data_IF_570649432926
#
_entry.id   IF_570649432926
#
_cell.length_a   1.000
_cell.length_b   1.000
_cell.length_c   1.000
_cell.angle_alpha   90.00
_cell.angle_beta   90.00
_cell.angle_gamma   90.00
#
_symmetry.space_group_name_H-M   'P 1'
#
loop_
_entity.id
_entity.type
_entity.pdbx_description
1 polymer ?
#
# COMPACT_ATOMS: atom_id res chain seq x y z
N UNK A 1 20.41 1.27 7.37
CA UNK A 1 21.65 1.68 6.48
C UNK A 1 22.94 1.70 6.83
N UNK A 2 22.95 1.64 8.07
CA UNK A 2 24.52 1.64 8.56
C UNK A 2 25.11 0.11 7.88
N UNK A 3 24.62 -0.92 7.61
CA UNK A 3 24.96 -1.86 7.49
C UNK A 3 25.55 -1.71 6.07
N UNK A 4 24.48 -1.52 5.37
CA UNK A 4 24.89 -1.24 3.40
C UNK A 4 26.04 -0.98 3.67
N UNK A 5 26.39 0.50 4.14
CA UNK A 5 27.52 1.41 3.83
C UNK A 5 28.73 0.47 4.40
N UNK A 6 28.58 -0.18 5.68
CA UNK A 6 28.88 -1.83 5.80
C UNK A 6 29.70 -2.18 4.87
N UNK A 7 29.07 -2.91 4.82
CA UNK A 7 29.38 -4.05 3.36
C UNK A 7 29.80 -3.57 1.94
N UNK A 8 29.71 -2.17 1.95
CA UNK A 8 30.88 -1.44 0.80
C UNK A 8 32.23 -1.14 1.02
N UNK A 9 32.60 -1.21 2.47
CA UNK A 9 33.57 -1.06 2.89
C UNK A 9 34.21 -2.69 3.81
N UNK A 10 33.68 -3.17 3.69
CA UNK A 10 34.31 -5.04 3.39
C UNK A 10 34.89 -5.42 2.58
N UNK A 11 36.75 -5.29 2.69
CA UNK A 11 37.51 -5.70 1.91
C UNK A 11 38.28 -6.49 2.44
N UNK A 12 38.65 -7.69 1.58
CA UNK A 12 39.76 -8.43 2.08
C UNK A 12 41.54 -7.49 2.20
N UNK A 13 42.17 -7.82 3.58
CA UNK A 13 43.75 -7.47 3.37
C UNK A 13 44.45 -7.90 2.11
N UNK A 14 45.34 -6.74 1.59
CA UNK A 14 45.91 -7.50 0.49
C UNK A 14 44.88 -6.72 -0.78
N UNK A 15 43.77 -6.25 -0.78
CA UNK A 15 43.20 -6.31 -1.90
C UNK A 15 43.37 -4.38 -2.84
N UNK A 16 43.56 -4.02 -3.65
CA UNK A 16 43.36 -2.80 -4.20
C UNK A 16 42.62 -2.00 -3.73
N UNK A 17 42.79 -0.85 -3.17
CA UNK A 17 41.98 -0.24 -2.53
C UNK A 17 40.84 0.58 -3.43
N UNK A 18 40.77 0.36 -5.17
CA UNK A 18 39.84 0.70 -6.12
C UNK A 18 39.03 -0.58 -6.33
N UNK A 19 39.32 -1.64 -6.18
CA UNK A 19 38.55 -3.10 -6.49
C UNK A 19 37.11 -2.60 -5.65
N UNK A 20 37.23 -2.46 -4.30
CA UNK A 20 35.64 -2.07 -4.25
C UNK A 20 34.86 -1.55 -4.85
N UNK A 21 35.28 0.07 -4.87
CA UNK A 21 34.42 1.41 -5.30
C UNK A 21 33.97 0.72 -6.91
N UNK A 22 34.97 -0.11 -7.64
CA UNK A 22 34.82 0.12 -8.46
C UNK A 22 34.08 -1.30 -9.12
N UNK A 23 33.80 -2.41 -7.95
CA UNK A 23 33.22 -3.31 -8.37
C UNK A 23 31.57 -2.93 -7.82
N UNK A 24 31.32 -2.14 -7.12
CA UNK A 24 29.96 -1.63 -6.73
C UNK A 24 29.53 0.11 -7.74
N UNK A 25 30.32 0.28 -8.59
CA UNK A 25 29.99 1.09 -9.55
C UNK A 25 29.91 -0.20 -10.95
N UNK A 26 30.43 -0.83 -11.30
CA UNK A 26 30.16 -1.69 -12.10
C UNK A 26 28.12 -2.23 -12.02
N UNK A 27 28.25 -2.74 -10.73
CA UNK A 27 27.03 -3.31 -10.44
C UNK A 27 25.73 -2.24 -10.57
N UNK A 28 26.21 -0.81 -10.06
CA UNK A 28 24.93 -0.41 -9.98
C UNK A 28 24.46 0.12 -11.72
N UNK A 29 25.98 0.63 -12.76
CA UNK A 29 25.94 1.23 -13.99
C UNK A 29 25.35 -0.22 -14.64
N UNK A 30 25.69 -1.50 -14.50
CA UNK A 30 24.59 -2.54 -14.94
C UNK A 30 23.53 -2.41 -14.91
N UNK A 31 22.80 -2.06 -13.89
CA UNK A 31 21.51 -2.74 -13.07
C UNK A 31 20.99 -1.39 -13.85
N UNK A 32 21.30 -0.10 -13.68
CA UNK A 32 20.74 0.80 -13.97
C UNK A 32 21.01 0.68 -16.06
N UNK A 33 21.75 0.52 -16.47
CA UNK A 33 21.87 0.14 -17.91
C UNK A 33 21.13 -0.39 -18.04
N UNK A 34 20.94 -1.74 -17.71
CA UNK A 34 19.64 -2.51 -18.37
C UNK A 34 18.33 -2.17 -18.19
N UNK A 35 18.19 -1.65 -16.33
CA UNK A 35 16.80 -1.09 -15.95
C UNK A 35 15.94 -0.05 -16.93
N UNK A 36 17.27 0.82 -17.37
CA UNK A 36 16.63 2.13 -18.05
C UNK A 36 16.66 2.04 -19.73
N UNK A 37 17.53 1.25 -19.98
CA UNK A 37 17.28 0.79 -21.86
C UNK A 37 16.37 -0.36 -22.35
N UNK A 38 17.15 -1.62 -21.67
CA UNK A 38 15.86 -2.66 -21.67
C UNK A 38 14.59 -2.66 -22.09
N UNK A 39 14.14 -3.67 -22.85
CA UNK A 39 12.89 -3.78 -23.24
C UNK A 39 12.43 -5.29 -22.82
N UNK A 40 10.98 -4.87 -22.56
CA UNK A 40 10.52 -6.87 -22.22
C UNK A 40 10.91 -7.27 -20.94
N UNK A 41 11.02 -8.61 -20.92
CA UNK A 41 11.75 -9.65 -20.12
C UNK A 41 13.17 -8.90 -19.57
N UNK A 42 14.04 -8.19 -20.57
CA UNK A 42 15.08 -8.16 -20.33
C UNK A 42 15.78 -7.02 -18.72
N UNK A 43 14.42 -6.31 -18.64
CA UNK A 43 14.18 -5.24 -17.79
C UNK A 43 14.26 -5.85 -16.80
N UNK A 44 13.65 -7.07 -16.15
CA UNK A 44 13.63 -8.29 -15.07
C UNK A 44 15.22 -8.49 -14.96
N UNK A 45 15.82 -9.02 -16.12
CA UNK A 45 16.92 -9.57 -15.10
C UNK A 45 18.09 -8.47 -15.00
N UNK A 46 17.52 -7.19 -14.86
CA UNK A 46 18.64 -6.10 -14.25
C UNK A 46 19.95 -6.23 -13.34
N UNK A 47 18.60 -6.74 -12.20
CA UNK A 47 19.52 -6.67 -11.26
C UNK A 47 20.72 -8.19 -10.60
N UNK A 48 20.17 -9.35 -11.54
CA UNK A 48 21.19 -10.48 -12.09
C UNK A 48 21.94 -10.21 -12.83
N UNK A 49 21.97 -8.98 -13.50
CA UNK A 49 22.63 -9.02 -14.93
C UNK A 49 24.04 -8.07 -13.72
N UNK A 50 23.45 -6.73 -13.43
CA UNK A 50 24.31 -6.48 -12.26
C UNK A 50 24.96 -7.03 -11.48
N UNK A 51 24.59 -8.08 -10.66
CA UNK A 51 25.30 -8.65 -9.55
C UNK A 51 26.44 -9.63 -10.43
N UNK A 52 26.16 -9.88 -11.34
CA UNK A 52 27.11 -10.88 -12.22
C UNK A 52 28.23 -9.81 -12.91
N UNK A 53 27.53 -8.65 -13.59
CA UNK A 53 29.07 -7.75 -14.02
C UNK A 53 29.84 -7.19 -12.64
N UNK A 54 29.27 -6.64 -11.51
CA UNK A 54 30.14 -6.58 -10.19
C UNK A 54 30.72 -7.58 -9.77
N UNK A 55 30.11 -8.58 -9.49
CA UNK A 55 30.97 -10.21 -9.45
C UNK A 55 31.86 -10.27 -10.29
N UNK A 56 32.12 -10.11 -12.02
CA UNK A 56 33.37 -10.26 -12.45
C UNK A 56 34.63 -9.10 -12.15
N UNK A 57 33.73 -8.17 -11.83
CA UNK A 57 34.97 -6.93 -11.85
C UNK A 57 35.60 -7.69 -10.56
N UNK A 58 34.79 -7.75 -9.66
CA UNK A 58 34.92 -8.10 -8.41
C UNK A 58 36.39 -9.55 -8.35
N UNK A 59 36.44 -10.29 -9.17
CA UNK A 59 36.80 -10.98 -9.42
C UNK A 59 38.67 -10.99 -9.76
N UNK A 60 38.49 -9.63 -10.80
CA UNK A 60 39.53 -9.22 -11.28
C UNK A 60 40.61 -8.86 -10.43
N UNK A 61 40.15 -8.09 -9.03
CA UNK A 61 41.01 -7.65 -8.16
C UNK A 61 40.42 -8.58 -7.11
N UNK A 62 40.71 -9.94 -7.04
CA UNK A 62 40.71 -10.82 -6.30
C UNK A 62 39.62 -10.82 -4.71
N UNK A 63 38.78 -9.83 -5.09
CA UNK A 63 37.46 -10.02 -3.85
C UNK A 63 36.99 -11.25 -3.11
N UNK A 64 37.22 -12.00 -3.93
CA UNK A 64 36.23 -13.65 -3.56
C UNK A 64 37.37 -14.35 -2.75
N UNK A 65 36.71 -14.80 -1.80
CA UNK A 65 37.04 -15.87 -0.57
C UNK A 65 36.33 -17.07 -1.75
N UNK A 66 37.05 -17.79 -2.50
CA UNK A 66 36.77 -19.09 -3.10
C UNK A 66 36.86 -20.51 -2.14
N UNK A 67 37.48 -20.57 -1.23
CA UNK A 67 37.51 -21.32 -0.18
C UNK A 67 36.49 -22.35 0.62
N UNK A 68 35.42 -21.39 1.03
CA UNK A 68 34.44 -21.59 1.36
C UNK A 68 33.45 -22.27 0.10
N UNK A 69 33.36 -21.56 -1.19
CA UNK A 69 32.90 -22.55 -2.05
C UNK A 69 33.51 -23.77 -2.14
N UNK A 70 34.32 -24.32 -2.62
CA UNK A 70 35.32 -25.16 -2.41
C UNK A 70 34.95 -26.16 -1.55
N UNK A 71 35.00 -25.85 -0.25
CA UNK A 71 34.69 -26.65 0.91
C UNK A 71 33.36 -27.29 1.19
N UNK A 72 32.08 -26.51 0.67
CA UNK A 72 30.85 -26.68 0.63
C UNK A 72 30.93 -28.00 -0.06
N UNK A 73 29.03 -29.12 0.57
CA UNK A 73 28.94 -29.61 0.17
C UNK A 73 28.04 -29.60 -0.88
N UNK A 74 28.17 -30.52 -1.93
CA UNK A 74 26.94 -30.53 -3.24
C UNK A 74 25.19 -30.65 -2.52
N UNK A 75 25.18 -31.44 -1.97
CA UNK A 75 24.25 -32.11 -0.95
C UNK A 75 24.15 -31.89 0.02
N UNK A 76 23.38 -31.24 1.19
CA UNK A 76 23.51 -31.37 2.70
C UNK A 76 21.99 -30.81 3.21
N UNK A 77 22.04 -31.01 4.43
CA UNK A 77 21.15 -30.31 5.11
C UNK A 77 21.25 -28.70 5.35
N UNK A 78 20.67 -27.84 5.77
CA UNK A 78 20.35 -26.49 6.25
C UNK A 78 20.91 -26.60 7.71
N UNK A 79 22.54 -26.23 8.14
CA UNK A 79 23.19 -26.04 9.08
C UNK A 79 22.83 -25.55 10.15
N UNK A 80 21.63 -24.73 10.10
CA UNK A 80 20.80 -23.62 10.90
C UNK A 80 20.45 -24.39 11.82
N UNK A 81 20.74 -24.88 13.35
CA UNK A 81 20.55 -25.01 14.65
C UNK A 81 18.84 -24.90 14.69
N UNK A 82 18.16 -25.60 15.14
CA UNK A 82 16.92 -24.96 15.87
C UNK A 82 17.34 -24.27 17.05
N UNK A 83 16.85 -23.18 17.34
CA UNK A 83 17.37 -22.44 18.07
C UNK A 83 16.72 -22.47 19.19
N UNK A 84 15.90 -23.04 19.62
CA UNK A 84 14.69 -23.41 20.68
C UNK A 84 13.48 -22.25 20.84
N UNK A 85 12.86 -22.48 22.14
CA UNK A 85 11.84 -21.54 22.53
C UNK A 85 12.28 -21.09 23.83
N UNK A 86 12.86 -20.02 24.02
CA UNK A 86 12.44 -18.69 25.15
C UNK A 86 11.05 -18.29 25.61
N UNK A 87 11.13 -18.92 26.50
CA UNK A 87 9.75 -18.73 26.91
C UNK A 87 9.47 -17.38 28.06
N UNK A 88 11.08 -17.19 28.48
CA UNK A 88 11.25 -16.27 29.79
C UNK A 88 10.49 -14.63 29.38
N UNK A 89 9.50 -14.28 29.43
CA UNK A 89 8.97 -13.47 29.60
C UNK A 89 9.86 -12.07 29.99
N UNK A 90 11.10 -11.84 30.23
CA UNK A 90 11.99 -11.11 30.82
C UNK A 90 11.77 -9.40 30.37
N UNK A 91 13.09 -8.37 31.20
CA UNK A 91 12.53 -7.10 30.21
C UNK A 91 13.26 -7.24 28.89
N UNK A 92 13.85 -8.31 28.40
CA UNK A 92 14.33 -7.65 26.70
C UNK A 92 13.21 -8.39 25.81
N UNK A 93 12.03 -9.11 26.05
CA UNK A 93 11.21 -9.41 25.81
C UNK A 93 10.05 -8.12 25.41
N UNK A 94 10.13 -7.69 27.13
CA UNK A 94 8.79 -6.55 27.07
C UNK A 94 9.74 -5.17 26.19
N UNK A 95 10.98 -5.24 26.24
CA UNK A 95 11.37 -3.69 25.68
C UNK A 95 11.39 -4.13 23.89
N UNK A 96 11.34 -5.33 23.42
CA UNK A 96 11.45 -5.80 22.00
C UNK A 96 10.15 -5.53 21.37
N UNK A 97 9.10 -6.17 22.34
CA UNK A 97 7.76 -6.42 22.01
C UNK A 97 7.12 -5.66 20.90
N UNK A 98 7.25 -4.41 21.25
CA UNK A 98 6.16 -3.04 20.67
C UNK A 98 6.87 -3.18 19.43
N UNK A 99 8.13 -3.12 19.24
CA UNK A 99 9.00 -2.76 17.53
C UNK A 99 8.40 -4.24 16.95
N UNK A 100 8.38 -5.44 17.65
CA UNK A 100 7.80 -6.81 16.76
C UNK A 100 6.15 -6.56 16.49
N UNK A 101 5.76 -5.95 17.42
CA UNK A 101 4.39 -5.78 16.83
C UNK A 101 4.03 -4.91 15.96
N UNK A 102 4.87 -3.63 15.55
CA UNK A 102 4.49 -2.44 15.03
C UNK A 102 5.37 -3.21 13.34
N UNK A 103 6.25 -3.78 13.62
CA UNK A 103 7.18 -4.35 12.05
C UNK A 103 5.99 -5.48 11.87
N UNK A 104 5.35 -5.97 12.15
CA UNK A 104 4.49 -7.12 11.81
C UNK A 104 3.05 -6.55 11.24
N UNK A 105 2.68 -5.54 12.03
CA UNK A 105 1.36 -4.61 11.43
C UNK A 105 2.46 -3.94 10.30
N UNK A 106 3.05 -3.08 10.54
CA UNK A 106 3.55 -2.61 9.46
C UNK A 106 3.66 -3.73 7.99
N UNK A 107 4.32 -4.64 8.08
CA UNK A 107 4.34 -6.00 7.14
C UNK A 107 2.38 -6.80 6.71
N UNK A 108 1.94 -6.36 7.95
CA UNK A 108 0.25 -6.42 7.33
C UNK A 108 -0.50 -5.66 6.70
N UNK A 109 0.16 -4.28 6.62
CA UNK A 109 -0.14 -3.22 5.99
C UNK A 109 0.13 -3.54 4.19
N UNK A 110 2.05 -3.73 4.25
CA UNK A 110 2.23 -4.12 2.89
C UNK A 110 1.60 -5.47 2.10
N UNK A 111 1.43 -6.00 3.17
CA UNK A 111 0.73 -7.55 2.65
C UNK A 111 -0.86 -7.30 2.12
N UNK A 112 -1.56 -6.52 2.75
CA UNK A 112 -2.57 -5.82 2.21
C UNK A 112 -2.90 -5.58 0.47
N UNK A 113 -2.04 -4.30 1.06
CA UNK A 113 -1.57 -3.48 -0.36
C UNK A 113 -1.48 -4.23 -1.72
N UNK A 114 -0.01 -5.05 -1.39
CA UNK A 114 0.27 -6.14 -2.07
C UNK A 114 -0.61 -6.95 -2.75
N UNK A 115 -1.78 -7.24 -1.97
CA UNK A 115 -2.74 -8.68 -2.39
C UNK A 115 -3.90 -7.45 -2.78
N UNK A 116 -4.00 -6.13 -2.91
CA UNK A 116 -4.85 -5.47 -3.69
C UNK A 116 -4.15 -5.49 -5.36
N UNK A 117 -3.17 -4.70 -5.38
CA UNK A 117 -2.20 -4.24 -6.40
C UNK A 117 -2.28 -5.80 -7.25
N UNK A 118 -1.79 -7.45 -6.63
CA UNK A 118 -1.41 -8.34 -7.30
C UNK A 118 -3.09 -8.57 -8.31
N UNK A 119 -4.36 -8.47 -7.29
CA UNK A 119 -5.54 -8.72 -7.89
C UNK A 119 -5.94 -7.92 -9.00
N UNK A 120 -5.71 -6.74 -9.23
CA UNK A 120 -5.79 -5.35 -10.40
C UNK A 120 -5.21 -6.15 -11.22
N UNK A 121 -3.88 -6.79 -11.21
CA UNK A 121 -3.21 -7.17 -12.48
C UNK A 121 -3.38 -8.10 -13.39
N UNK A 122 -3.90 -8.77 -12.15
CA UNK A 122 -3.83 -10.54 -12.05
C UNK A 122 -4.85 -11.21 -12.90
N UNK A 123 -5.94 -9.91 -13.07
CA UNK A 123 -7.30 -10.65 -13.82
C UNK A 123 -7.08 -9.29 -15.10
N UNK A 124 -7.57 -10.21 -16.43
CA UNK A 124 -7.95 -9.36 -17.92
C UNK A 124 -8.83 -8.50 -17.71
N UNK A 125 -9.92 -8.84 -17.35
CA UNK A 125 -11.02 -7.99 -17.01
C UNK A 125 -11.39 -7.47 -15.54
N UNK A 126 -11.32 -5.77 -15.43
CA UNK A 126 -11.32 -5.39 -14.02
C UNK A 126 -12.89 -6.32 -13.18
N UNK A 127 -12.29 -6.53 -12.32
CA UNK A 127 -13.37 -7.03 -11.21
C UNK A 127 -13.32 -6.57 -9.86
N UNK A 128 -13.97 -6.38 -8.99
CA UNK A 128 -14.34 -6.21 -7.46
C UNK A 128 -13.03 -6.81 -6.77
N UNK A 129 -12.34 -6.21 -5.74
CA UNK A 129 -11.34 -6.88 -4.82
C UNK A 129 -11.89 -7.90 -4.15
N UNK A 130 -11.22 -9.27 -3.99
CA UNK A 130 -12.07 -10.23 -3.47
C UNK A 130 -11.46 -10.31 -1.88
N UNK A 131 -11.75 -9.49 -1.19
CA UNK A 131 -11.68 -9.12 0.35
C UNK A 131 -11.07 -10.78 1.25
N UNK A 132 -11.53 -11.66 0.66
CA UNK A 132 -11.74 -12.92 1.01
C UNK A 132 -10.25 -13.41 0.85
N UNK A 133 -9.36 -12.86 0.03
CA UNK A 133 -8.34 -13.58 -0.31
C UNK A 133 -7.29 -12.71 0.17
N UNK A 134 -7.78 -11.45 0.31
CA UNK A 134 -6.33 -10.50 0.87
C UNK A 134 -6.33 -11.12 2.31
N UNK A 135 -7.54 -11.48 3.31
CA UNK A 135 -7.64 -11.99 4.04
C UNK A 135 -6.86 -13.04 4.44
N UNK A 136 -7.13 -13.73 3.76
CA UNK A 136 -5.75 -15.47 3.19
C UNK A 136 -4.73 -15.05 2.80
N UNK A 137 -4.33 -13.81 2.34
CA UNK A 137 -2.76 -13.66 1.99
C UNK A 137 -1.92 -13.09 3.43
N UNK A 138 -3.27 -12.42 4.59
CA UNK A 138 -2.47 -11.81 5.41
C UNK A 138 -2.19 -12.83 6.61
N UNK A 139 -3.54 -14.02 6.47
CA UNK A 139 -3.72 -14.85 7.56
C UNK A 139 -1.73 -15.92 6.91
N UNK A 140 -1.40 -16.03 5.70
CA UNK A 140 -0.39 -16.57 5.11
C UNK A 140 0.69 -16.02 5.85
N UNK A 141 0.90 -14.66 5.38
CA UNK A 141 1.99 -13.96 5.46
C UNK A 141 1.99 -14.25 7.34
N UNK A 142 1.37 -14.18 8.18
CA UNK A 142 1.17 -14.43 9.53
C UNK A 142 1.69 -15.64 9.81
N UNK A 143 1.45 -16.72 9.35
CA UNK A 143 1.61 -18.31 9.61
C UNK A 143 3.14 -18.10 9.02
N UNK A 144 3.70 -17.66 7.84
CA UNK A 144 5.00 -17.64 7.50
C UNK A 144 6.02 -17.10 8.05
N UNK A 145 5.48 -15.82 9.51
CA UNK A 145 6.36 -15.34 10.39
C UNK A 145 6.23 -16.04 11.44
N UNK A 146 4.95 -16.80 12.21
CA UNK A 146 5.09 -17.94 13.06
C UNK A 146 6.22 -18.95 12.52
N UNK A 147 6.09 -19.23 11.71
CA UNK A 147 7.35 -20.86 10.60
C UNK A 147 8.22 -19.85 10.75
N UNK A 148 8.95 -18.83 10.13
CA UNK A 148 10.00 -18.45 10.33
C UNK A 148 10.78 -18.03 11.61
N UNK A 149 9.31 -17.63 12.62
CA UNK A 149 10.81 -17.34 14.28
C UNK A 149 10.68 -19.10 15.00
N UNK A 150 9.38 -19.99 14.56
CA UNK A 150 9.95 -21.64 14.75
C UNK A 150 11.06 -21.64 14.52
N UNK A 151 11.42 -21.70 13.42
CA UNK A 151 12.56 -22.16 12.41
C UNK A 151 14.30 -20.61 13.08
N UNK A 152 13.89 -20.00 14.13
CA UNK A 152 15.18 -19.04 14.21
C UNK A 152 15.36 -18.28 13.39
N UNK A 153 15.16 -17.76 12.10
CA UNK A 153 14.74 -16.77 10.83
C UNK A 153 14.44 -15.97 11.29
N UNK A 154 14.31 -14.44 10.47
CA UNK A 154 13.80 -12.99 10.64
C UNK A 154 12.76 -13.24 10.13
N UNK A 155 11.43 -12.38 10.24
CA UNK A 155 10.45 -12.12 10.31
C UNK A 155 10.17 -12.02 8.64
N UNK A 156 9.22 -12.14 7.62
CA UNK A 156 9.14 -12.39 6.35
C UNK A 156 8.14 -11.82 5.33
N UNK A 157 7.69 -11.37 4.58
CA UNK A 157 7.07 -10.59 4.10
C UNK A 157 6.82 -10.96 3.17
N UNK A 158 5.06 -10.63 1.99
CA UNK A 158 5.35 -10.40 0.48
C UNK A 158 6.13 -9.64 -0.06
N UNK A 159 6.74 -10.19 -1.38
CA UNK A 159 7.68 -9.75 -2.20
C UNK A 159 6.95 -8.43 -3.15
N UNK A 160 6.77 -7.36 -2.87
CA UNK A 160 6.23 -6.30 -3.81
C UNK A 160 6.20 -6.29 -5.00
N UNK A 161 7.81 -6.61 -5.41
CA UNK A 161 8.16 -6.47 -6.83
C UNK A 161 7.94 -7.75 -7.31
N UNK A 162 7.06 -8.66 -6.67
CA UNK A 162 6.13 -9.86 -7.93
C UNK A 162 5.06 -9.10 -8.54
N UNK A 163 4.28 -7.90 -8.49
CA UNK A 163 3.61 -7.29 -8.97
C UNK A 163 4.20 -6.73 -9.79
N UNK A 164 5.30 -6.19 -9.81
CA UNK A 164 5.39 -5.26 -11.13
C UNK A 164 6.35 -6.45 -12.52
N UNK A 165 6.40 -7.60 -11.69
CA UNK A 165 6.88 -8.75 -12.95
C UNK A 165 5.70 -9.44 -13.50
N UNK A 166 4.52 -9.80 -12.72
CA UNK A 166 3.18 -9.97 -12.91
C UNK A 166 2.74 -9.03 -14.46
N UNK A 167 2.93 -8.10 -14.08
CA UNK A 167 2.25 -6.66 -15.17
C UNK A 167 3.06 -6.77 -16.12
N UNK A 168 4.43 -6.70 -15.95
CA UNK A 168 5.32 -7.03 -17.17
C UNK A 168 4.84 -8.19 -17.92
N UNK A 169 4.93 -9.73 -16.95
CA UNK A 169 4.90 -10.54 -17.69
C UNK A 169 3.50 -11.03 -18.50
N UNK A 170 2.50 -10.72 -18.09
CA UNK A 170 1.18 -10.77 -18.11
C UNK A 170 0.81 -12.14 -17.36
N UNK A 171 1.57 -13.06 -16.87
CA UNK A 171 1.16 -14.60 -16.03
C UNK A 171 1.17 -14.42 -14.28
N UNK A 172 -0.20 -14.24 -13.79
CA UNK A 172 -0.70 -13.95 -12.70
C UNK A 172 -1.19 -15.39 -12.12
N UNK A 173 -0.18 -16.66 -13.05
CA UNK A 173 -0.61 -17.87 -12.50
C UNK A 173 -0.28 -18.51 -11.44
N UNK A 174 -0.80 -18.95 -10.65
CA UNK A 174 -0.80 -19.86 -9.16
C UNK A 174 0.58 -21.14 -9.05
N UNK A 175 0.08 -21.92 -9.98
CA UNK A 175 1.32 -22.72 -10.40
C UNK A 175 2.65 -22.37 -10.57
N UNK A 176 2.87 -21.01 -10.99
CA UNK A 176 4.66 -20.54 -11.05
C UNK A 176 4.86 -20.21 -9.43
N UNK A 177 4.25 -19.67 -8.71
CA UNK A 177 4.23 -19.17 -7.27
C UNK A 177 4.67 -20.92 -6.29
N UNK A 178 4.13 -21.69 -6.56
CA UNK A 178 3.96 -22.93 -5.95
C UNK A 178 5.78 -24.02 -6.69
N UNK A 179 5.81 -23.76 -7.68
CA UNK A 179 7.04 -24.29 -8.52
C UNK A 179 8.03 -23.33 -7.83
N UNK A 180 8.16 -22.20 -7.50
CA UNK A 180 9.59 -21.32 -7.26
C UNK A 180 9.23 -21.78 -5.92
N UNK A 181 8.45 -21.70 -5.10
CA UNK A 181 7.97 -22.31 -3.76
C UNK A 181 9.17 -23.39 -3.73
N UNK A 182 8.56 -25.10 -4.15
CA UNK A 182 9.17 -26.02 -4.29
C UNK A 182 10.85 -25.82 -5.06
N UNK A 183 11.23 -25.32 -5.74
CA UNK A 183 12.71 -24.94 -6.39
C UNK A 183 13.39 -24.20 -4.88
N UNK A 184 13.10 -23.14 -4.23
CA UNK A 184 13.23 -22.52 -3.06
C UNK A 184 13.53 -23.65 -1.82
N UNK A 185 12.81 -24.35 -1.85
CA UNK A 185 12.90 -25.31 -0.90
C UNK A 185 13.70 -26.51 -0.98
N UNK A 186 14.07 -26.65 -2.76
CA UNK A 186 15.28 -28.02 -3.20
C UNK A 186 16.19 -27.20 -3.15
N UNK A 187 16.67 -25.80 -3.30
CA UNK A 187 18.08 -24.88 -3.45
C UNK A 187 18.34 -24.82 -1.79
N UNK A 188 17.20 -24.95 -0.42
CA UNK A 188 18.14 -25.00 0.69
C UNK A 188 18.94 -26.33 0.97
N UNK A 189 18.51 -27.27 0.15
CA UNK A 189 19.54 -28.70 0.61
C UNK A 189 20.53 -28.96 -0.18
N UNK A 190 20.89 -27.53 -1.26
CA UNK A 190 21.92 -27.38 -1.74
C UNK A 190 22.93 -26.42 -1.54
N UNK A 191 23.84 -26.86 -0.03
CA UNK A 191 25.08 -25.78 0.44
C UNK A 191 25.90 -25.00 -0.71
N UNK A 192 26.55 -25.88 -1.56
CA UNK A 192 27.44 -25.36 -2.69
C UNK A 192 26.51 -24.07 -3.49
N UNK A 193 25.11 -23.96 -3.68
CA UNK A 193 24.66 -22.68 -4.04
C UNK A 193 24.25 -21.60 -3.72
N UNK A 194 24.23 -22.23 -2.12
CA UNK A 194 24.17 -21.65 -1.02
C UNK A 194 25.44 -20.25 -0.64
N UNK A 195 26.92 -21.62 -0.68
CA UNK A 195 28.07 -20.89 -0.37
C UNK A 195 28.46 -20.00 -1.84
N UNK A 196 27.45 -19.99 -3.14
CA UNK A 196 28.02 -18.92 -4.42
C UNK A 196 27.23 -17.89 -4.21
N UNK A 197 26.23 -17.84 -3.44
CA UNK A 197 25.52 -16.76 -2.86
C UNK A 197 26.07 -15.79 -1.85
N UNK A 198 26.62 -16.63 -0.81
CA UNK A 198 27.37 -16.23 0.25
C UNK A 198 28.56 -16.05 -0.28
N UNK A 199 29.24 -16.13 -1.43
CA UNK A 199 30.16 -15.57 -1.82
C UNK A 199 30.38 -14.32 -2.58
N UNK A 200 29.03 -13.75 -3.19
CA UNK A 200 29.10 -12.37 -3.60
C UNK A 200 29.64 -11.44 -2.61
N UNK A 201 30.66 -10.45 -3.12
CA UNK A 201 31.52 -9.57 -2.45
C UNK A 201 30.39 -8.35 -1.69
N UNK A 202 30.73 -8.21 -0.54
CA UNK A 202 29.96 -7.32 0.36
C UNK A 202 29.84 -5.59 -0.87
N UNK A 203 30.99 -5.46 -1.40
CA UNK A 203 30.61 -4.38 -2.38
C UNK A 203 29.40 -4.42 -3.31
N UNK A 204 29.32 -5.69 -3.78
CA UNK A 204 28.82 -6.01 -4.87
C UNK A 204 27.32 -5.81 -4.34
N UNK A 205 26.98 -6.67 -3.22
CA UNK A 205 25.74 -7.02 -2.65
C UNK A 205 25.33 -5.66 -2.38
N UNK A 206 26.23 -4.59 -1.85
CA UNK A 206 25.67 -3.12 -0.78
C UNK A 206 25.22 -2.45 -2.26
N UNK A 207 25.70 -2.61 -3.66
CA UNK A 207 25.38 -1.54 -4.43
C UNK A 207 24.07 -2.55 -4.73
N UNK A 208 23.47 -3.52 -4.96
CA UNK A 208 22.53 -3.88 -5.36
C UNK A 208 21.57 -3.74 -4.33
N UNK A 209 21.45 -4.30 -3.40
CA UNK A 209 20.91 -3.22 -2.56
C UNK A 209 20.09 -2.19 -2.00
N UNK A 210 21.26 -1.44 -2.47
CA UNK A 210 21.21 0.20 -2.75
C UNK A 210 19.59 0.50 -4.26
N UNK A 211 20.06 -0.21 -5.19
CA UNK A 211 19.67 -0.16 -6.07
C UNK A 211 17.89 -0.71 -6.36
N UNK A 212 18.11 -1.50 -5.53
CA UNK A 212 16.53 -2.28 -4.37
C UNK A 212 15.66 -1.14 -3.83
N UNK A 213 17.03 -0.32 -2.69
CA UNK A 213 16.49 0.45 -2.08
C UNK A 213 15.94 1.75 -2.75
N UNK A 214 16.28 2.19 -3.86
CA UNK A 214 15.81 3.36 -4.66
C UNK A 214 14.84 3.23 -5.05
N UNK A 215 14.76 1.64 -6.13
CA UNK A 215 13.30 1.01 -6.62
C UNK A 215 12.17 0.87 -5.46
N UNK A 216 12.10 0.53 -4.40
CA UNK A 216 11.25 0.38 -3.40
C UNK A 216 10.68 2.23 -2.86
N UNK A 217 11.30 2.80 -3.11
CA UNK A 217 11.10 4.12 -2.51
C UNK A 217 10.04 4.77 -3.67
N UNK A 218 10.69 4.08 -5.31
CA UNK A 218 9.75 4.59 -6.28
C UNK A 218 8.38 4.03 -5.99
N UNK A 219 8.14 2.91 -5.55
CA UNK A 219 7.24 2.68 -5.56
C UNK A 219 6.25 2.74 -4.40
N UNK A 220 6.95 2.88 -3.10
CA UNK A 220 6.12 3.82 -1.93
C UNK A 220 5.48 4.94 -2.74
N UNK A 221 6.43 5.98 -3.34
CA UNK A 221 6.22 7.05 -3.55
C UNK A 221 4.45 6.77 -4.51
N UNK A 222 5.19 6.28 -5.46
CA UNK A 222 3.49 5.68 -6.50
C UNK A 222 2.62 5.49 -5.69
N UNK A 223 2.56 4.67 -4.51
CA UNK A 223 1.38 4.64 -3.87
C UNK A 223 0.80 5.41 -3.44
N UNK A 224 1.82 6.82 -2.53
CA UNK A 224 1.16 7.91 -2.14
C UNK A 224 0.75 8.99 -3.13
N UNK A 225 1.06 8.71 -4.20
CA UNK A 225 0.69 9.58 -5.48
C UNK A 225 -0.79 9.14 -6.01
N UNK A 226 -1.27 7.71 -6.07
CA UNK A 226 -2.26 7.20 -7.00
C UNK A 226 -3.48 7.56 -6.69
N UNK A 227 -3.83 8.07 -5.55
CA UNK A 227 -5.50 9.24 -5.25
C UNK A 227 -5.17 10.46 -5.13
N UNK A 228 -4.16 10.72 -5.97
CA UNK A 228 -3.74 12.26 -5.35
C UNK A 228 -3.07 12.68 -4.16
N UNK A 229 -2.51 13.58 -4.15
CA UNK A 229 -1.77 14.02 -2.95
C UNK A 229 -1.80 15.84 -2.41
N UNK A 230 -2.81 15.84 -1.80
CA UNK A 230 -2.91 17.27 -1.39
C UNK A 230 -2.01 18.19 -1.03
N UNK A 231 -1.69 19.17 0.13
CA UNK A 231 -0.81 19.59 0.64
C UNK A 231 -0.64 18.93 2.16
N UNK A 232 -1.90 18.63 2.93
CA UNK A 232 -1.91 18.04 3.89
C UNK A 232 -1.53 16.18 3.67
N UNK A 233 -1.61 15.51 3.36
CA UNK A 233 -1.62 14.29 2.71
C UNK A 233 0.34 14.41 2.33
N UNK A 234 0.56 15.52 1.47
CA UNK A 234 2.13 15.89 1.39
C UNK A 234 3.04 16.06 2.23
N UNK A 235 2.66 16.61 3.47
CA UNK A 235 3.19 17.02 4.62
C UNK A 235 3.14 15.79 5.69
N UNK A 236 2.34 15.27 5.84
CA UNK A 236 2.34 13.81 6.73
C UNK A 236 3.20 13.31 5.99
N UNK A 237 3.58 12.49 4.40
CA UNK A 237 4.40 11.82 4.28
C UNK A 237 6.11 12.25 3.88
N UNK A 238 6.21 13.50 3.88
CA UNK A 238 7.27 14.20 3.92
C UNK A 238 7.99 14.16 5.51
N UNK A 239 7.09 14.81 6.60
CA UNK A 239 7.32 14.53 7.59
C UNK A 239 7.60 13.23 8.31
N UNK A 240 6.74 12.39 7.79
CA UNK A 240 7.24 11.03 8.21
C UNK A 240 8.50 10.40 7.77
N UNK A 241 8.55 10.65 6.61
CA UNK A 241 9.56 10.24 5.47
C UNK A 241 11.38 11.19 6.24
N UNK A 242 11.09 11.94 6.40
CA UNK A 242 12.38 12.71 7.14
C UNK A 242 12.58 12.44 8.39
N UNK A 243 11.37 12.17 9.23
CA UNK A 243 11.33 12.12 10.65
C UNK A 243 11.84 10.30 11.08
N UNK A 244 12.07 9.69 9.89
CA UNK A 244 12.39 7.92 9.82
C UNK A 244 13.88 7.93 9.88
N UNK A 245 14.06 8.82 8.81
CA UNK A 245 15.38 9.12 8.24
C UNK A 245 16.42 9.48 9.00
N UNK A 246 15.47 10.60 10.07
CA UNK A 246 16.00 11.23 10.87
C UNK A 246 16.77 10.56 12.39
N UNK A 247 15.16 9.53 12.42
CA UNK A 247 15.78 8.84 13.70
C UNK A 247 16.80 7.68 13.55
N UNK A 248 16.70 7.14 12.16
CA UNK A 248 17.67 5.70 11.76
C UNK A 248 18.79 5.91 11.95
N UNK A 249 19.28 7.73 11.27
CA UNK A 249 20.83 7.71 11.72
C UNK A 249 20.88 8.45 12.85
N UNK A 250 20.38 8.38 14.27
CA UNK A 250 20.60 9.06 15.54
C UNK A 250 20.56 10.34 14.94
N UNK A 251 20.00 11.13 14.24
CA UNK A 251 20.33 12.60 13.83
C UNK A 251 19.10 13.58 14.71
N UNK A 252 18.16 12.84 15.14
CA UNK A 252 17.15 13.36 16.11
C UNK A 252 17.60 12.82 17.67
N UNK A 253 17.62 13.38 18.80
CA UNK A 253 18.07 13.41 19.69
C UNK A 253 17.92 11.92 20.32
N UNK A 254 18.95 11.37 20.18
CA UNK A 254 19.48 10.16 20.64
C UNK A 254 19.08 9.52 21.52
N UNK A 255 19.87 10.27 22.69
CA UNK A 255 20.01 10.26 24.11
C UNK A 255 18.75 10.34 24.87
N UNK A 256 17.43 11.11 24.32
CA UNK A 256 16.54 10.90 24.73
C UNK A 256 15.77 9.67 24.89
N UNK A 257 15.70 9.58 23.29
CA UNK A 257 14.94 8.56 22.54
C UNK A 257 15.69 7.45 22.71
N UNK A 258 16.54 7.05 23.01
CA UNK A 258 17.13 5.94 24.10
C UNK A 258 16.16 5.03 24.90
N UNK A 259 16.25 6.08 26.09
CA UNK A 259 15.68 5.79 27.48
C UNK A 259 13.99 6.05 27.22
N UNK A 260 13.64 6.95 26.66
CA UNK A 260 11.81 6.47 26.44
C UNK A 260 11.55 5.98 25.45
N UNK A 261 11.84 5.40 24.33
CA UNK A 261 11.13 3.92 23.67
C UNK A 261 12.05 3.20 23.17
N UNK A 262 13.26 3.21 23.96
CA UNK A 262 14.05 1.85 23.39
C UNK A 262 14.66 2.02 21.83
N UNK A 263 14.69 0.44 21.81
CA UNK A 263 15.17 -0.34 20.31
C UNK A 263 14.09 -0.27 19.20
N UNK A 264 12.66 0.29 19.95
CA UNK A 264 12.09 1.13 18.99
C UNK A 264 11.99 1.53 17.88
N UNK A 265 12.53 3.36 18.29
CA UNK A 265 12.29 3.76 17.63
C UNK A 265 14.06 4.35 16.21
N UNK A 266 14.48 3.22 17.29
CA UNK A 266 15.54 3.25 16.43
C UNK A 266 15.57 3.07 15.07
N UNK A 267 14.37 2.02 14.66
CA UNK A 267 14.25 1.69 13.34
C UNK A 267 13.58 3.12 12.54
N UNK A 268 14.11 3.60 11.60
CA UNK A 268 13.44 4.65 10.81
C UNK A 268 11.92 4.66 10.03
N UNK A 269 11.76 3.12 9.61
CA UNK A 269 10.45 2.28 9.30
C UNK A 269 9.33 2.62 10.56
N UNK A 270 9.89 1.85 11.58
CA UNK A 270 9.09 2.12 12.73
C UNK A 270 8.68 3.79 13.13
N UNK A 271 10.09 4.41 13.34
CA UNK A 271 9.55 5.74 13.63
C UNK A 271 8.69 7.06 12.73
N UNK A 272 9.08 6.68 11.19
CA UNK A 272 8.42 7.60 10.50
C UNK A 272 6.90 6.59 10.00
N UNK A 273 6.69 5.38 10.09
CA UNK A 273 5.22 4.70 9.96
C UNK A 273 4.47 5.45 11.07
N UNK A 274 5.13 5.66 12.34
CA UNK A 274 4.07 6.17 13.80
C UNK A 274 4.30 7.32 13.49
N UNK A 275 5.17 8.08 13.46
CA UNK A 275 4.66 9.42 12.50
C UNK A 275 3.21 9.71 11.89
N UNK A 276 3.23 8.76 10.96
CA UNK A 276 2.64 8.97 10.15
C UNK A 276 1.16 8.64 10.32
N UNK A 277 1.19 7.70 10.88
CA UNK A 277 -0.26 6.98 11.62
C UNK A 277 -0.70 8.56 12.24
N UNK A 278 -0.02 8.68 13.51
CA UNK A 278 -0.74 9.80 14.54
C UNK A 278 -0.91 11.34 13.67
N UNK A 279 -0.24 11.29 12.76
CA UNK A 279 -0.13 12.55 11.73
C UNK A 279 -2.01 12.48 10.91
N UNK A 280 -1.82 11.10 10.67
CA UNK A 280 -3.47 10.56 9.81
C UNK A 280 -4.54 11.04 10.86
N UNK A 281 -4.44 10.36 11.81
CA UNK A 281 -5.28 9.94 13.04
C UNK A 281 -5.59 11.24 13.25
N UNK A 282 -4.72 12.41 14.14
CA UNK A 282 -4.78 13.50 14.05
C UNK A 282 -5.71 14.52 12.76
N UNK A 283 -5.61 14.28 11.44
CA UNK A 283 -6.27 15.06 10.73
C UNK A 283 -7.78 13.86 10.62
N UNK A 284 -7.32 13.21 11.00
CA UNK A 284 -9.18 12.16 10.60
C UNK A 284 -9.97 12.99 12.09
N UNK A 285 -9.47 13.26 13.08
CA UNK A 285 -10.16 13.15 14.50
C UNK A 285 -9.86 14.96 14.64
N UNK A 286 -9.46 14.94 13.62
CA UNK A 286 -10.13 17.02 13.15
C UNK A 286 -11.16 17.29 11.97
N UNK A 287 -10.95 15.86 10.91
CA UNK A 287 -11.78 16.44 10.01
C UNK A 287 -13.41 16.62 10.74
N UNK A 288 -14.08 17.73 9.61
CA UNK A 288 -15.47 17.79 9.76
C UNK A 288 -16.05 16.11 9.73
N UNK A 289 -17.05 16.00 10.99
CA UNK A 289 -17.73 14.31 10.48
C UNK A 289 -18.53 14.48 9.46
N UNK A 290 -18.38 13.72 8.34
CA UNK A 290 -19.27 13.29 7.80
C UNK A 290 -20.34 12.88 8.41
N UNK A 291 -21.54 13.06 7.97
CA UNK A 291 -23.31 12.80 8.59
C UNK A 291 -23.64 11.82 8.12
N UNK A 292 -23.92 11.24 8.39
CA UNK A 292 -24.95 9.79 7.44
C UNK A 292 -26.64 9.52 8.20
N UNK A 293 -27.12 9.55 7.40
CA UNK A 293 -28.53 8.76 7.77
C UNK A 293 -29.08 7.69 6.80
N UNK A 294 -29.31 6.41 7.36
CA UNK A 294 -29.67 5.26 6.25
C UNK A 294 -31.25 5.47 6.40
N UNK A 295 -32.07 5.10 5.43
CA UNK A 295 -33.14 5.33 4.95
C UNK A 295 -33.68 3.95 3.92
N UNK A 296 -34.98 3.54 4.15
CA UNK A 296 -35.20 2.81 3.19
C UNK A 296 -35.16 3.49 1.86
N UNK A 297 -34.83 2.56 0.43
CA UNK A 297 -34.98 3.49 -0.90
C UNK A 297 -36.80 3.45 -1.07
N UNK A 298 -37.29 4.40 -0.62
CA UNK A 298 -38.53 4.87 -1.10
C UNK A 298 -38.84 6.23 -0.98
N UNK A 299 -40.29 7.00 -1.52
CA UNK A 299 -40.45 7.97 -2.16
C UNK A 299 -40.91 8.43 -0.59
N UNK A 300 -41.56 7.49 0.84
CA UNK A 300 -41.66 7.95 1.53
C UNK A 300 -40.74 8.52 2.61
N UNK A 301 -39.20 8.22 2.60
CA UNK A 301 -38.16 8.78 3.10
C UNK A 301 -37.59 9.92 3.02
N UNK A 302 -38.18 11.14 1.64
CA UNK A 302 -38.26 12.07 1.62
C UNK A 302 -38.01 13.02 3.07
N UNK A 303 -39.13 13.64 4.24
CA UNK A 303 -39.77 13.77 5.24
C UNK A 303 -38.00 13.59 6.16
N UNK A 304 -37.47 12.30 6.17
CA UNK A 304 -36.33 11.85 7.07
C UNK A 304 -35.12 12.63 6.61
N UNK A 305 -35.02 12.62 4.69
CA UNK A 305 -33.80 13.37 4.00
C UNK A 305 -33.62 14.36 4.38
N UNK A 306 -34.85 15.55 4.80
CA UNK A 306 -35.01 17.10 5.02
C UNK A 306 -35.18 17.04 6.10
N UNK A 307 -35.16 16.54 7.42
CA UNK A 307 -34.95 16.50 8.55
C UNK A 307 -33.88 16.53 8.64
N UNK A 308 -32.92 15.14 8.40
CA UNK A 308 -31.63 15.54 8.46
C UNK A 308 -30.83 16.79 7.90
N UNK A 309 -30.98 17.32 6.28
CA UNK A 309 -30.32 17.98 5.60
C UNK A 309 -30.54 19.34 6.56
N UNK A 310 -31.67 19.51 6.70
CA UNK A 310 -32.00 20.95 7.93
C UNK A 310 -31.41 21.11 8.95
N UNK A 311 -31.46 20.15 9.56
CA UNK A 311 -30.15 19.83 10.87
C UNK A 311 -28.62 20.04 10.46
N UNK A 312 -28.43 19.38 9.49
CA UNK A 312 -27.24 19.95 8.86
C UNK A 312 -26.94 20.87 8.39
N UNK A 313 -27.72 21.93 7.90
CA UNK A 313 -27.66 23.18 7.37
C UNK A 313 -27.80 24.54 8.76
N UNK A 314 -29.03 23.82 9.57
CA UNK A 314 -28.18 24.63 11.06
C UNK A 314 -26.94 25.02 11.75
N UNK A 315 -26.79 23.53 11.66
CA UNK A 315 -25.20 23.08 12.53
C UNK A 315 -24.37 23.90 11.87
N UNK A 316 -24.27 24.11 10.07
CA UNK A 316 -23.12 25.04 9.80
C UNK A 316 -23.82 26.64 9.62
N UNK A 317 -24.62 26.98 10.58
CA UNK A 317 -24.95 28.15 9.71
C UNK A 317 -25.73 28.93 8.88
N UNK A 318 -25.88 27.78 7.77
CA UNK A 318 -26.48 28.24 6.82
C UNK A 318 -27.64 29.03 6.86
N UNK A 319 -28.02 29.72 5.63
CA UNK A 319 -29.62 30.35 5.77
C UNK A 319 -30.26 29.73 5.08
N UNK A 320 -31.73 29.78 4.91
CA UNK A 320 -32.98 29.14 4.36
C UNK A 320 -32.77 29.12 2.69
N UNK A 321 -31.94 30.18 2.18
CA UNK A 321 -31.71 29.62 0.85
C UNK A 321 -30.77 28.75 0.51
N UNK A 322 -30.16 28.11 1.20
CA UNK A 322 -29.40 27.03 1.17
C UNK A 322 -29.47 25.92 1.49
N UNK A 323 -30.77 25.74 3.14
CA UNK A 323 -31.52 24.72 3.23
C UNK A 323 -32.49 24.15 2.15
N UNK A 324 -33.14 25.43 1.56
CA UNK A 324 -33.51 25.24 0.35
C UNK A 324 -33.02 24.61 -0.94
N UNK A 325 -32.17 24.86 -1.38
CA UNK A 325 -31.24 24.03 -2.23
C UNK A 325 -31.05 22.64 -1.66
N UNK A 326 -30.39 22.59 -0.66
CA UNK A 326 -30.07 21.04 -0.03
C UNK A 326 -31.21 20.46 -0.22
N UNK A 327 -32.42 20.77 -0.01
CA UNK A 327 -33.96 20.34 0.04
C UNK A 327 -34.07 19.25 -1.52
N UNK A 328 -34.15 20.67 -2.29
CA UNK A 328 -34.46 20.89 -3.37
C UNK A 328 -33.62 19.69 -4.23
N UNK A 329 -32.65 19.94 -3.83
CA UNK A 329 -30.90 18.72 -4.45
C UNK A 329 -31.10 17.44 -4.04
N UNK A 330 -31.74 17.08 -2.92
CA UNK A 330 -32.53 15.84 -2.34
C UNK A 330 -33.30 15.52 -2.88
N UNK A 331 -34.50 15.96 -2.66
CA UNK A 331 -35.51 15.69 -3.38
C UNK A 331 -35.13 14.98 -5.25
N UNK A 332 -34.56 15.70 -5.73
CA UNK A 332 -34.76 15.74 -7.17
C UNK A 332 -33.65 14.69 -7.61
N UNK A 333 -32.65 14.89 -6.49
CA UNK A 333 -31.17 13.21 -6.46
C UNK A 333 -32.22 11.76 -6.26
N UNK A 334 -33.54 11.73 -5.31
CA UNK A 334 -33.81 11.03 -4.78
C UNK A 334 -34.59 10.53 -6.03
N UNK A 335 -35.98 11.75 -6.57
CA UNK A 335 -36.81 11.08 -7.79
C UNK A 335 -36.25 10.51 -8.84
N UNK A 336 -34.70 10.58 -9.01
CA UNK A 336 -33.66 10.91 -10.15
C UNK A 336 -33.45 9.28 -9.88
N UNK A 337 -33.34 8.70 -8.93
CA UNK A 337 -32.90 7.45 -8.81
C UNK A 337 -33.94 6.73 -8.71
N UNK A 338 -35.19 6.84 -8.02
CA UNK A 338 -36.56 5.44 -8.27
C UNK A 338 -37.33 5.83 -9.36
N UNK A 339 -36.79 6.65 -10.61
CA UNK A 339 -37.67 6.63 -11.85
C UNK A 339 -36.73 5.78 -12.89
N UNK A 340 -35.31 5.28 -12.18
CA UNK A 340 -34.30 4.27 -12.93
C UNK A 340 -34.81 3.12 -12.04
N UNK A 341 -35.64 2.71 -11.55
CA UNK A 341 -35.79 1.42 -10.19
C UNK A 341 -37.14 1.18 -10.69
N UNK A 342 -37.73 1.62 -11.50
CA UNK A 342 -39.01 1.68 -12.10
C UNK A 342 -39.03 0.59 -13.68
N UNK A 343 -37.61 1.35 -13.90
CA UNK A 343 -37.51 0.55 -15.49
C UNK A 343 -36.73 -0.55 -15.25
N UNK A 344 -36.26 -1.34 -14.03
CA UNK A 344 -35.69 -2.42 -14.01
C UNK A 344 -36.67 -3.61 -12.80
N UNK A 345 -37.58 -3.89 -13.05
CA UNK A 345 -38.42 -4.87 -11.66
C UNK A 345 -37.78 -6.23 -11.64
N UNK A 346 -37.05 -6.42 -10.19
CA UNK A 346 -36.73 -7.38 -9.86
C UNK A 346 -35.67 -7.61 -8.76
N UNK A 347 -35.45 -6.73 -8.81
CA UNK A 347 -34.35 -6.38 -7.38
C UNK A 347 -34.47 -6.35 -5.78
N UNK A 348 -33.66 -7.11 -4.72
CA UNK A 348 -34.18 -6.94 -3.40
C UNK A 348 -34.59 -5.37 -2.71
N UNK A 349 -35.16 -5.61 -1.70
CA UNK A 349 -34.94 -3.97 -1.22
C UNK A 349 -33.98 -3.52 -0.94
N UNK A 350 -33.93 -2.16 -1.90
CA UNK A 350 -32.37 -1.44 -2.06
C UNK A 350 -32.37 -0.37 -0.28
N UNK A 351 -31.43 -0.53 0.26
CA UNK A 351 -31.34 0.71 1.41
C UNK A 351 -30.63 2.43 0.43
N UNK A 352 -30.90 3.28 1.13
CA UNK A 352 -30.36 4.58 0.71
C UNK A 352 -29.20 4.56 1.97
N UNK A 353 -28.55 5.11 1.87
CA UNK A 353 -27.46 5.83 2.72
C UNK A 353 -26.60 7.39 2.05
N UNK A 354 -27.60 8.06 3.22
CA UNK A 354 -27.41 9.79 2.16
C UNK A 354 -25.95 9.97 3.51
N UNK A 355 -25.10 10.69 2.78
CA UNK A 355 -24.08 11.25 3.70
C UNK A 355 -23.89 12.86 3.37
N UNK A 356 -23.87 13.84 3.82
CA UNK A 356 -23.64 15.43 4.18
C UNK A 356 -22.31 15.41 4.61
N UNK A 357 -21.17 15.72 3.87
CA UNK A 357 -20.07 17.24 4.64
C UNK A 357 -20.26 18.45 3.89
N UNK A 358 -19.57 19.09 5.23
CA UNK A 358 -19.11 20.55 4.20
C UNK A 358 -17.92 20.35 3.54
N UNK A 359 -17.83 20.83 2.40
CA UNK A 359 -16.13 21.16 1.53
C UNK A 359 -16.19 22.80 1.33
N UNK A 360 -15.63 23.19 1.41
CA UNK A 360 -15.09 24.85 1.26
C UNK A 360 -16.45 26.05 1.98
N UNK A 361 -17.38 26.15 1.23
CA UNK A 361 -18.43 27.56 1.32
C UNK A 361 -19.20 26.63 0.82
N UNK A 362 -19.39 25.26 0.85
CA UNK A 362 -20.92 24.46 0.31
C UNK A 362 -20.96 22.95 1.07
N UNK A 363 -22.13 22.13 0.49
CA UNK A 363 -22.11 21.15 0.77
C UNK A 363 -22.16 20.01 -0.19
N UNK A 364 -21.48 18.90 0.16
CA UNK A 364 -21.38 17.58 -0.49
C UNK A 364 -21.94 16.50 -0.14
N UNK A 365 -22.85 15.98 -1.13
CA UNK A 365 -24.40 15.17 -0.57
C UNK A 365 -23.83 13.84 -1.26
N UNK A 366 -23.49 13.14 -0.81
CA UNK A 366 -23.66 11.53 -1.50
C UNK A 366 -25.06 10.67 -1.31
N UNK A 367 -25.91 10.04 -2.14
CA UNK A 367 -26.45 9.07 -2.26
C UNK A 367 -26.01 7.87 -3.04
N UNK A 368 -26.53 6.58 -1.98
CA UNK A 368 -25.80 5.44 -2.19
C UNK A 368 -27.11 4.62 -2.16
N UNK A 369 -27.24 3.91 -2.86
CA UNK A 369 -28.57 3.20 -3.33
C UNK A 369 -27.94 1.91 -3.60
N UNK A 370 -28.17 0.94 -2.57
CA UNK A 370 -27.61 -0.61 -2.94
C UNK A 370 -28.32 -1.44 -2.03
N UNK A 371 -28.58 -3.12 -2.37
CA UNK A 371 -29.37 -4.14 -2.43
C UNK A 371 -28.87 -4.22 -0.50
N UNK A 372 -30.32 -4.44 0.31
CA UNK A 372 -30.09 -4.73 1.75
C UNK A 372 -28.99 -5.66 2.09
N UNK A 373 -28.40 -6.63 1.83
CA UNK A 373 -27.81 -8.22 2.41
C UNK A 373 -26.90 -7.69 2.92
N UNK A 374 -25.93 -6.99 2.94
CA UNK A 374 -24.24 -7.21 3.32
C UNK A 374 -24.11 -5.93 3.59
N UNK A 375 -23.08 -5.60 4.53
CA UNK A 375 -22.28 -4.36 5.17
C UNK A 375 -21.93 -3.42 3.73
N UNK A 376 -22.43 -2.37 3.95
CA UNK A 376 -22.70 -1.02 2.70
C UNK A 376 -21.15 -1.14 2.76
N UNK A 377 -20.53 -0.87 3.61
CA UNK A 377 -19.08 -0.28 3.96
C UNK A 377 -18.16 -1.49 3.39
N UNK A 378 -18.14 -2.44 3.34
CA UNK A 378 -16.90 -3.35 2.55
C UNK A 378 -17.08 -3.07 0.90
N UNK A 379 -18.60 -2.68 0.54
CA UNK A 379 -18.74 -1.80 -0.71
C UNK A 379 -18.31 -0.48 -1.13
N UNK A 380 -18.46 0.17 -0.02
CA UNK A 380 -17.87 1.78 -0.50
C UNK A 380 -16.54 1.82 -0.16
N UNK A 381 -15.67 0.56 -0.09
CA UNK A 381 -14.25 0.50 0.26
C UNK A 381 -13.88 -0.33 -1.07
N UNK A 382 -14.94 -0.85 -2.31
CA UNK A 382 -14.28 -0.68 -3.72
C UNK A 382 -14.51 0.54 -4.51
N UNK A 383 -14.86 1.59 -4.24
CA UNK A 383 -15.13 2.98 -4.49
C UNK A 383 -14.32 4.14 -4.40
N UNK A 384 -13.21 3.88 -3.26
CA UNK A 384 -11.77 4.61 -3.64
C UNK A 384 -10.98 4.83 -4.67
N UNK A 385 -11.31 2.76 -5.52
CA UNK A 385 -9.93 2.70 -6.68
C UNK A 385 -10.75 3.26 -7.77
N UNK A 386 -10.14 4.13 -8.50
CA UNK A 386 -9.83 4.68 -9.92
C UNK A 386 -11.23 5.17 -10.53
N UNK A 387 -11.35 6.21 -10.74
CA UNK A 387 -11.91 7.43 -11.27
C UNK A 387 -12.02 6.84 -12.96
N UNK A 388 -13.28 6.16 -13.28
CA UNK A 388 -13.40 6.60 -14.98
C UNK A 388 -14.47 7.02 -15.20
N UNK A 389 -14.14 8.36 -15.55
CA UNK A 389 -15.31 9.16 -16.22
C UNK A 389 -16.05 8.62 -17.33
N UNK A 390 -16.99 7.86 -16.75
CA UNK A 390 -18.39 7.76 -18.19
C UNK A 390 -19.01 9.17 -18.54
N UNK A 391 -18.46 9.40 -19.16
CA UNK A 391 -19.55 10.85 -20.33
C UNK A 391 -19.93 10.04 -21.26
N UNK A 392 -21.47 9.93 -20.71
CA UNK A 392 -22.33 9.30 -21.37
C UNK A 392 -23.88 9.89 -21.04
N UNK A 393 -23.97 11.10 -22.01
CA UNK A 393 -25.10 11.77 -22.13
C UNK A 393 -26.19 11.36 -22.30
N UNK A 394 -27.66 12.29 -21.79
CA UNK A 394 -28.50 11.85 -22.46
C UNK A 394 -29.41 11.36 -20.97
N UNK A 395 -30.30 11.94 -19.98
CA UNK A 395 -31.51 13.07 -21.16
C UNK A 395 -32.52 13.62 -19.62
N UNK A 396 -32.75 14.78 -19.78
CA UNK A 396 -33.44 16.24 -18.89
C UNK A 396 -33.28 15.91 -17.05
N UNK A 397 -33.41 15.09 -16.46
CA UNK A 397 -33.50 15.35 -15.27
C UNK A 397 -32.60 15.78 -14.41
N UNK A 398 -31.20 15.57 -15.10
CA UNK A 398 -29.96 16.33 -14.89
C UNK A 398 -30.00 17.56 -14.92
N UNK A 399 -31.07 18.49 -15.80
CA UNK A 399 -30.87 19.59 -16.34
C UNK A 399 -31.42 20.54 -15.06
N UNK A 400 -32.45 20.10 -14.13
CA UNK A 400 -32.86 20.56 -12.83
C UNK A 400 -31.90 20.79 -11.87
N UNK A 401 -31.57 19.71 -11.75
CA UNK A 401 -30.16 19.32 -10.73
C UNK A 401 -28.96 20.23 -11.28
N UNK A 402 -28.52 20.28 -12.39
CA UNK A 402 -27.48 21.27 -12.69
C UNK A 402 -28.07 23.08 -12.61
N UNK A 403 -29.23 23.15 -12.37
CA UNK A 403 -29.40 24.58 -12.03
C UNK A 403 -29.38 24.97 -10.41
N UNK A 404 -29.48 23.78 -9.11
CA UNK A 404 -29.46 23.94 -8.08
C UNK A 404 -28.20 23.27 -7.25
N UNK A 405 -27.02 22.65 -8.22
CA UNK A 405 -25.49 21.81 -7.97
C UNK A 405 -24.97 22.81 -9.01
N UNK A 406 -23.77 22.95 -8.05
CA UNK A 406 -22.56 23.54 -8.66
C UNK A 406 -21.82 22.30 -9.41
N UNK A 407 -22.23 20.63 -9.03
CA UNK A 407 -21.48 19.70 -9.90
C UNK A 407 -22.23 18.39 -9.35
N UNK A 408 -23.01 17.76 -10.47
CA UNK A 408 -22.98 16.36 -9.89
C UNK A 408 -22.17 15.24 -10.71
N UNK A 409 -22.39 14.03 -9.63
CA UNK A 409 -21.10 13.40 -10.46
C UNK A 409 -22.38 12.32 -9.93
N UNK A 410 -22.72 10.97 -10.98
CA UNK A 410 -23.76 10.05 -11.24
C UNK A 410 -22.34 8.71 -11.42
N UNK A 411 -22.74 7.26 -11.16
CA UNK A 411 -22.25 6.30 -10.98
C UNK A 411 -22.54 5.08 -10.40
N UNK A 412 -22.50 4.28 -11.52
CA UNK A 412 -23.16 3.00 -11.23
C UNK A 412 -22.05 1.66 -11.17
N UNK A 413 -21.95 0.73 -10.20
CA UNK A 413 -21.42 0.18 -9.68
C UNK A 413 -22.05 -1.28 -9.37
N UNK A 414 -21.79 -3.11 -9.64
CA UNK A 414 -22.59 -3.79 -9.61
C UNK A 414 -24.46 -3.63 -8.75
N UNK A 415 -25.02 -3.23 -8.88
CA UNK A 415 -26.43 -2.78 -8.75
C UNK A 415 -26.23 -2.07 -7.53
N UNK A 416 -25.05 -1.10 -7.38
CA UNK A 416 -25.45 0.21 -6.53
C UNK A 416 -25.38 1.33 -7.41
N UNK A 417 -26.23 2.31 -6.90
CA UNK A 417 -26.04 3.45 -7.36
C UNK A 417 -25.84 4.59 -6.93
N UNK A 418 -24.51 5.18 -7.24
CA UNK A 418 -23.80 6.47 -6.61
C UNK A 418 -24.33 7.98 -7.26
N UNK A 419 -24.86 9.02 -6.12
CA UNK A 419 -25.27 9.88 -6.63
C UNK A 419 -24.34 11.01 -5.77
N UNK A 420 -23.39 11.91 -6.11
CA UNK A 420 -22.44 12.57 -5.71
C UNK A 420 -23.13 13.77 -5.97
N UNK A 421 -23.57 15.17 -5.38
CA UNK A 421 -24.13 16.51 -5.40
C UNK A 421 -23.91 17.30 -4.92
N UNK A 422 -22.57 18.73 -5.80
CA UNK A 422 -21.95 19.61 -4.54
C UNK A 422 -22.93 20.68 -4.74
N UNK A 423 -23.43 21.62 -3.54
CA UNK A 423 -24.42 22.41 -3.78
C UNK A 423 -23.48 23.39 -3.09
N UNK A 424 -23.16 24.18 -3.94
CA UNK A 424 -22.26 25.97 -3.15
C UNK A 424 -23.40 27.17 -3.10
N UNK A 425 -22.70 27.81 -1.62
CA UNK A 425 -23.60 28.81 -1.38
C UNK A 425 -23.37 30.67 -2.84
N UNK A 426 -22.64 30.15 -3.74
CA UNK A 426 -22.99 31.26 -4.90
C UNK A 426 -23.69 30.34 -6.21
N UNK A 427 -24.54 30.88 -6.65
CA UNK A 427 -25.20 31.17 -8.14
C UNK A 427 -24.03 31.05 -8.21
N UNK A 428 -23.70 30.04 -9.21
CA UNK A 428 -23.22 30.54 -10.87
C UNK A 428 -23.97 31.12 -11.63
N UNK A 429 -23.45 32.16 -11.80
CA UNK A 429 -24.09 33.52 -12.79
C UNK A 429 -23.87 32.19 -14.36
#
# INVERSE_FOLDING_TARGET
MPIIFDMLTDVPEGVPSQGAPLSALATILAICAVALKAKGALRLWAPVIGVVTGSVVAGIFGLYDTARVADASWVGVPTGGWPGLDLGFGPAFWALLPAFVFVTLVGAVETIGDSLAIQRVSWRTPRAVDFRAVQGAVAADGLGNLLSGLAGTVPNTTYSTSVSVTELTGVGARVVGAVLGGVLIALAFLPKALAVVLAIPGPVAAAYVLVLLAMLFVVGMKIIVQDGVDYRKGLIAGVSFWFGVGLQNGLIFPEYLADFAGGLLANGMTGGGLVAILLTLFLELTAPRRRKIEVPFEPASLPTIREFLARFASRNGWNDAMTNRLDAASEETLLTLLEREEESPGKERRQLLVTAHQEDDGAVLEFIAAPGGHNLEDRIALLSERVDETSGERELSLRLLRHIASSIRHQQYNDTDIVTVVVGTRSSK
#
